data_IF_917419668905
#
_entry.id   IF_917419668905
#
_cell.length_a   1.000
_cell.length_b   1.000
_cell.length_c   1.000
_cell.angle_alpha   90.00
_cell.angle_beta   90.00
_cell.angle_gamma   90.00
#
_symmetry.space_group_name_H-M   'P 1'
#
loop_
_entity.id
_entity.type
_entity.pdbx_description
1 polymer ?
#
# COMPACT_ATOMS: atom_id res chain seq x y z
N UNK A 1 -6.13 27.91 -14.04
CA UNK A 1 -5.92 27.08 -12.32
C UNK A 1 -6.55 26.28 -12.02
N UNK A 2 -6.73 24.88 -12.58
CA UNK A 2 -7.50 23.64 -13.23
C UNK A 2 -7.54 22.63 -12.72
N UNK A 3 -6.06 21.88 -12.56
CA UNK A 3 -5.99 20.42 -11.25
C UNK A 3 -6.15 20.10 -10.22
N UNK A 4 -5.61 21.16 -9.36
CA UNK A 4 -5.44 20.74 -7.97
C UNK A 4 -6.19 20.02 -7.12
N UNK A 5 -7.51 19.63 -7.47
CA UNK A 5 -8.00 18.42 -7.05
C UNK A 5 -7.54 17.75 -7.38
N UNK A 6 -6.96 16.66 -8.81
CA UNK A 6 -6.54 16.06 -9.07
C UNK A 6 -5.11 15.49 -8.03
N UNK A 7 -4.22 16.65 -7.80
CA UNK A 7 -2.83 16.79 -7.33
C UNK A 7 -3.36 15.96 -5.74
N UNK A 8 -4.32 16.69 -4.80
CA UNK A 8 -4.94 16.26 -3.33
C UNK A 8 -5.58 15.10 -3.49
N UNK A 9 -6.71 14.50 -4.60
CA UNK A 9 -6.60 13.19 -4.66
C UNK A 9 -5.81 12.10 -5.21
N UNK A 10 -4.55 12.20 -5.83
CA UNK A 10 -3.75 11.80 -5.94
C UNK A 10 -2.67 11.43 -5.00
N UNK A 11 -2.24 12.46 -4.02
CA UNK A 11 -1.67 12.31 -2.54
C UNK A 11 -2.50 11.62 -1.61
N UNK A 12 -4.17 11.36 -1.50
CA UNK A 12 -4.79 10.55 -0.70
C UNK A 12 -4.49 9.22 -0.95
N UNK A 13 -4.71 8.86 -2.37
CA UNK A 13 -4.24 7.76 -3.14
C UNK A 13 -2.95 7.06 -2.27
N UNK A 14 -1.88 7.69 -2.56
CA UNK A 14 -0.66 7.65 -2.20
C UNK A 14 -0.63 7.28 -0.65
N UNK A 15 -0.93 8.22 -0.13
CA UNK A 15 -0.67 7.96 1.63
C UNK A 15 -1.85 6.69 1.79
N UNK A 16 -2.87 6.74 1.39
CA UNK A 16 -3.76 5.02 1.47
C UNK A 16 -3.01 3.95 1.63
N UNK A 17 -2.43 4.08 0.29
CA UNK A 17 -0.92 2.93 -0.28
C UNK A 17 -0.13 2.81 0.79
N UNK A 18 0.19 3.70 1.19
CA UNK A 18 1.65 4.23 2.22
C UNK A 18 0.98 3.29 3.70
N UNK A 19 -0.51 3.72 4.30
CA UNK A 19 -1.01 3.18 5.24
C UNK A 19 -1.55 1.74 5.28
N UNK A 20 -1.57 1.26 4.03
CA UNK A 20 -1.95 -0.25 3.89
C UNK A 20 -0.35 -0.94 4.04
N UNK A 21 0.44 -0.01 3.39
CA UNK A 21 2.17 -0.94 4.00
C UNK A 21 2.54 -0.84 4.88
N UNK A 22 2.10 -0.02 5.56
CA UNK A 22 2.33 -0.11 7.20
C UNK A 22 1.21 -1.17 8.17
N UNK A 23 0.50 -1.25 7.75
CA UNK A 23 -0.37 -2.14 7.87
C UNK A 23 0.11 -3.65 7.69
N UNK A 24 0.14 -3.79 6.57
CA UNK A 24 0.73 -4.92 6.21
C UNK A 24 2.06 -5.79 7.18
N UNK A 25 3.11 -4.11 7.11
CA UNK A 25 4.48 -4.66 8.06
C UNK A 25 3.93 -4.92 9.39
N UNK A 26 3.15 -4.36 9.76
CA UNK A 26 2.82 -4.57 11.26
C UNK A 26 2.69 -6.04 11.95
N UNK A 27 1.03 -6.24 10.74
CA UNK A 27 0.49 -7.41 10.44
C UNK A 27 2.15 -8.81 10.43
N UNK A 28 2.74 -8.34 9.84
CA UNK A 28 3.96 -9.17 9.24
C UNK A 28 5.00 -9.76 10.89
N UNK A 29 5.22 -8.45 10.89
CA UNK A 29 5.93 -8.43 12.52
C UNK A 29 4.85 -9.32 13.24
N UNK A 30 3.78 -9.17 13.54
CA UNK A 30 3.19 -9.25 14.71
C UNK A 30 3.25 -11.67 14.80
N UNK A 31 3.01 -11.54 13.19
CA UNK A 31 2.99 -13.34 13.06
C UNK A 31 4.21 -13.84 13.01
N UNK A 32 5.42 -12.64 12.73
CA UNK A 32 6.75 -13.23 12.83
C UNK A 32 6.99 -13.59 14.22
N UNK A 33 6.34 -12.77 15.27
CA UNK A 33 6.66 -13.24 17.14
C UNK A 33 5.73 -13.90 17.26
N UNK A 34 4.51 -14.97 16.40
CA UNK A 34 3.66 -15.95 17.15
C UNK A 34 4.48 -17.08 16.71
N UNK A 35 4.38 -18.06 17.81
CA UNK A 35 4.93 -19.53 17.84
C UNK A 35 3.94 -20.39 16.76
N UNK A 36 3.45 -19.67 15.56
CA UNK A 36 2.59 -20.45 14.26
C UNK A 36 3.12 -20.92 13.82
N UNK A 37 2.54 -22.52 13.53
CA UNK A 37 2.55 -23.82 12.65
C UNK A 37 3.15 -22.95 11.49
N UNK A 38 4.57 -23.95 10.67
CA UNK A 38 5.27 -23.38 9.89
C UNK A 38 4.03 -23.34 8.14
N UNK A 39 2.95 -24.35 8.09
CA UNK A 39 2.20 -24.28 7.01
C UNK A 39 1.62 -23.03 7.30
N UNK A 40 0.88 -22.43 8.56
CA UNK A 40 -0.17 -21.36 8.54
C UNK A 40 1.24 -20.12 8.02
N UNK A 41 2.52 -19.91 8.58
CA UNK A 41 2.97 -18.67 8.61
C UNK A 41 2.89 -18.85 6.98
N UNK A 42 3.40 -19.49 6.19
CA UNK A 42 3.66 -19.73 4.79
C UNK A 42 2.47 -18.71 4.08
N UNK A 43 0.94 -19.82 3.95
CA UNK A 43 0.23 -19.35 3.69
C UNK A 43 -0.15 -17.79 3.95
N UNK A 44 0.37 -17.20 5.11
CA UNK A 44 -0.18 -16.39 5.61
C UNK A 44 0.88 -15.15 4.88
N UNK A 45 2.39 -15.75 4.70
CA UNK A 45 3.07 -14.75 3.87
C UNK A 45 3.04 -14.52 2.82
N UNK A 46 2.80 -15.61 1.96
CA UNK A 46 2.19 -15.14 0.36
C UNK A 46 1.18 -14.62 0.43
N UNK A 47 -0.22 -14.31 1.56
CA UNK A 47 -1.43 -13.08 1.43
C UNK A 47 -0.70 -12.38 1.86
N UNK A 48 0.29 -11.91 2.10
CA UNK A 48 1.40 -10.32 2.70
C UNK A 48 2.03 -9.62 1.35
N UNK A 49 2.57 -11.10 0.79
CA UNK A 49 3.20 -10.67 -0.84
C UNK A 49 2.38 -9.97 -1.77
N UNK A 50 1.18 -10.69 -2.00
CA UNK A 50 0.20 -10.34 -2.87
C UNK A 50 -0.80 -8.81 -2.04
N UNK A 51 -0.89 -8.84 -1.13
CA UNK A 51 -1.38 -7.35 0.17
C UNK A 51 -0.70 -6.08 -0.48
N UNK A 52 1.18 -6.53 -0.59
CA UNK A 52 2.17 -5.40 -0.46
C UNK A 52 1.75 -5.18 -2.19
N UNK A 53 2.30 -6.18 -2.71
CA UNK A 53 2.00 -5.65 -4.30
C UNK A 53 0.81 -4.80 -4.49
N UNK A 54 0.10 -4.95 -4.06
CA UNK A 54 -1.42 -4.19 -4.57
C UNK A 54 -1.09 -3.24 -3.89
N UNK A 55 -0.66 -2.76 -2.75
CA UNK A 55 -0.21 -1.15 -1.71
C UNK A 55 0.89 -1.18 -2.73
N UNK A 56 1.77 -1.55 -2.81
CA UNK A 56 2.47 -0.65 -3.84
C UNK A 56 1.89 0.09 -5.19
N UNK A 57 1.32 -0.87 -5.67
CA UNK A 57 0.50 -0.22 -7.03
C UNK A 57 -0.23 0.83 -6.72
N UNK A 58 -1.26 0.79 -5.60
CA UNK A 58 -1.73 1.87 -5.10
C UNK A 58 -1.04 2.97 -5.07
N UNK A 59 0.13 3.12 -4.38
CA UNK A 59 0.57 4.07 -4.03
C UNK A 59 1.30 4.88 -5.14
N UNK A 60 2.19 3.60 -6.61
CA UNK A 60 2.45 4.48 -7.49
C UNK A 60 0.79 4.80 -8.48
N UNK A 61 -0.20 4.58 -8.71
CA UNK A 61 -1.68 5.03 -9.29
C UNK A 61 -1.31 6.55 -8.46
N UNK A 62 -1.71 6.33 -7.07
CA UNK A 62 -1.62 7.89 -6.44
C UNK A 62 -0.78 9.12 -7.02
N UNK A 63 0.59 8.63 -6.88
CA UNK A 63 1.36 9.59 -7.64
C UNK A 63 1.09 9.63 -8.90
N UNK A 64 1.25 8.82 -10.07
CA UNK A 64 0.69 9.06 -11.34
C UNK A 64 -0.37 10.10 -11.38
N UNK A 65 -1.75 9.93 -10.52
CA UNK A 65 -2.64 10.68 -10.70
C UNK A 65 -2.33 12.10 -10.23
N UNK A 66 -1.04 12.25 -9.11
CA UNK A 66 -0.53 13.35 -8.87
C UNK A 66 0.08 14.43 -9.93
N UNK A 67 1.13 13.64 -10.69
CA UNK A 67 2.10 14.13 -11.71
C UNK A 67 0.98 14.79 -12.49
N UNK A 68 -0.10 13.84 -13.10
CA UNK A 68 -0.86 14.24 -14.12
C UNK A 68 -1.66 15.58 -13.70
N UNK A 69 -2.34 15.78 -12.21
CA UNK A 69 -2.77 16.45 -11.97
C UNK A 69 -1.59 18.25 -11.76
N UNK A 70 -0.59 18.04 -11.75
CA UNK A 70 0.39 18.93 -11.50
C UNK A 70 1.01 19.58 -12.73
N UNK A 71 0.97 18.57 -13.99
CA UNK A 71 1.32 19.08 -15.12
C UNK A 71 0.27 19.33 -16.24
N UNK A 72 -0.94 19.28 -16.18
CA UNK A 72 -2.14 19.39 -16.79
C UNK A 72 -3.13 20.50 -15.93
#
# INVERSE_FOLDING_TARGET
MTLGWLTVLGAALALAGVGLLVRIALGARALARSSADAAATRAALRRFAALNAAAVGLAFLGLAVMILGALF
#
